data_IF_340312157136
#
_entry.id   IF_340312157136
#
_cell.length_a   1.000
_cell.length_b   1.000
_cell.length_c   1.000
_cell.angle_alpha   90.00
_cell.angle_beta   90.00
_cell.angle_gamma   90.00
#
_symmetry.space_group_name_H-M   'P 1'
#
loop_
_entity.id
_entity.type
_entity.pdbx_description
1 polymer ?
#
# COMPACT_ATOMS: atom_id res chain seq x y z
N UNK A 1 2.91 14.66 -7.73
CA UNK A 1 1.86 14.83 -7.93
C UNK A 1 1.67 15.79 -9.06
N UNK A 2 2.21 17.32 -8.78
CA UNK A 2 1.92 18.29 -9.86
C UNK A 2 2.19 18.27 -11.22
N UNK A 3 3.47 17.15 -11.59
CA UNK A 3 3.78 16.92 -12.81
C UNK A 3 2.77 16.24 -13.74
N UNK A 4 2.16 14.79 -12.68
CA UNK A 4 1.29 14.21 -13.09
C UNK A 4 -0.03 14.47 -13.46
N UNK A 5 -0.33 15.95 -13.01
CA UNK A 5 -1.61 16.42 -13.14
C UNK A 5 -1.78 17.42 -14.46
N UNK A 6 -0.27 17.50 -14.64
CA UNK A 6 -0.12 18.70 -15.92
C UNK A 6 0.06 17.54 -17.16
N UNK A 7 0.79 16.78 -16.73
CA UNK A 7 0.62 15.58 -18.10
C UNK A 7 -0.84 14.98 -18.34
N UNK A 8 -1.68 14.69 -17.29
CA UNK A 8 -3.22 14.01 -17.02
C UNK A 8 -3.49 15.27 -18.12
N UNK A 9 -3.88 16.30 -17.40
CA UNK A 9 -4.42 17.82 -18.19
C UNK A 9 -4.11 17.43 -19.72
N UNK A 10 -2.99 17.78 -20.31
CA UNK A 10 -2.45 18.31 -21.79
C UNK A 10 -2.52 16.99 -22.56
N UNK A 11 -2.75 15.31 -22.31
CA UNK A 11 -3.20 14.67 -23.27
C UNK A 11 -3.42 13.11 -22.65
N UNK A 12 -3.73 12.90 -21.42
CA UNK A 12 -3.50 11.69 -20.65
C UNK A 12 -2.23 10.89 -20.31
N UNK A 13 -2.66 9.87 -19.33
CA UNK A 13 -1.41 9.22 -18.59
C UNK A 13 -1.23 8.07 -19.70
N UNK A 14 -1.31 7.61 -20.59
CA UNK A 14 -0.63 6.97 -21.61
C UNK A 14 0.62 6.56 -21.74
N UNK A 15 1.55 7.44 -21.61
CA UNK A 15 2.84 7.42 -21.88
C UNK A 15 3.61 6.86 -20.63
N UNK A 16 2.76 7.18 -19.07
CA UNK A 16 3.71 6.89 -18.28
C UNK A 16 2.98 5.41 -18.23
N UNK A 17 2.09 5.16 -18.57
CA UNK A 17 2.25 3.27 -17.93
C UNK A 17 3.48 2.36 -19.10
N UNK A 18 3.93 3.11 -19.93
CA UNK A 18 5.43 2.42 -20.18
C UNK A 18 6.43 2.48 -19.13
N UNK A 19 6.86 3.84 -18.58
CA UNK A 19 7.33 3.76 -17.39
C UNK A 19 6.98 3.46 -16.27
N UNK A 20 5.90 2.80 -15.59
CA UNK A 20 5.24 2.48 -15.13
C UNK A 20 5.81 1.20 -14.76
N UNK A 21 5.41 0.15 -15.73
CA UNK A 21 6.28 -0.85 -16.44
C UNK A 21 7.67 -1.44 -16.08
N UNK A 22 8.54 -0.44 -16.42
CA UNK A 22 10.13 -0.22 -16.21
C UNK A 22 10.32 0.35 -14.79
N UNK A 23 9.37 0.99 -13.92
CA UNK A 23 9.49 1.35 -12.49
C UNK A 23 8.97 0.21 -11.50
N UNK A 24 7.92 -0.96 -12.22
CA UNK A 24 7.64 -2.05 -11.30
C UNK A 24 9.19 -3.00 -10.98
N UNK A 25 9.90 -3.27 -12.43
CA UNK A 25 10.68 -4.26 -12.82
C UNK A 25 11.95 -3.87 -11.69
N UNK A 26 12.42 -2.59 -11.56
CA UNK A 26 13.25 -2.31 -10.81
C UNK A 26 13.07 -1.95 -9.77
N UNK A 27 11.84 -1.65 -9.41
CA UNK A 27 11.37 -2.00 -8.03
C UNK A 27 11.32 -3.46 -7.13
N UNK A 28 11.40 -4.64 -8.21
CA UNK A 28 10.97 -5.74 -7.86
C UNK A 28 12.48 -6.29 -7.80
N UNK A 29 13.22 -5.59 -8.44
CA UNK A 29 14.86 -6.21 -8.68
C UNK A 29 15.67 -5.89 -7.40
N UNK A 30 15.74 -4.52 -6.80
CA UNK A 30 15.99 -4.16 -5.44
C UNK A 30 15.52 -4.84 -4.55
N UNK A 31 13.78 -4.78 -4.57
CA UNK A 31 13.39 -5.42 -3.21
C UNK A 31 13.58 -6.57 -3.05
N UNK A 32 14.10 -7.69 -4.26
CA UNK A 32 14.55 -8.97 -4.09
C UNK A 32 16.28 -8.99 -3.74
N UNK A 33 17.14 -7.57 -3.99
CA UNK A 33 18.69 -7.73 -3.54
C UNK A 33 18.29 -7.12 -2.13
N UNK A 34 17.28 -6.23 -1.75
CA UNK A 34 16.87 -5.94 -0.62
C UNK A 34 17.14 -7.10 0.91
N UNK A 35 16.17 -8.00 0.26
CA UNK A 35 15.80 -9.40 1.18
C UNK A 35 16.97 -10.34 0.83
N UNK A 36 17.65 -10.46 -0.11
CA UNK A 36 19.12 -11.37 -0.10
C UNK A 36 19.92 -10.66 1.04
N UNK A 37 20.16 -9.33 0.67
CA UNK A 37 20.96 -8.57 1.52
C UNK A 37 20.80 -8.84 3.23
N UNK A 38 19.63 -8.82 3.56
CA UNK A 38 18.94 -8.66 4.81
C UNK A 38 19.00 -10.30 5.35
N UNK A 39 18.55 -11.16 4.30
CA UNK A 39 19.37 -12.76 4.75
C UNK A 39 19.96 -13.02 4.98
N UNK A 40 21.58 -12.39 4.35
CA UNK A 40 22.99 -12.80 4.71
C UNK A 40 23.36 -12.74 5.85
N UNK A 41 22.89 -10.58 6.15
CA UNK A 41 22.95 -10.20 7.17
C UNK A 41 22.79 -11.10 8.50
N UNK A 42 21.73 -11.53 8.34
CA UNK A 42 20.78 -12.24 9.68
C UNK A 42 21.48 -13.30 10.11
N UNK A 43 21.86 -14.24 8.26
CA UNK A 43 22.49 -15.62 8.76
C UNK A 43 24.13 -15.16 9.51
N UNK A 44 24.67 -14.52 8.78
CA UNK A 44 25.96 -14.38 9.32
C UNK A 44 25.93 -13.79 10.86
N UNK A 45 24.94 -13.08 11.67
CA UNK A 45 24.80 -12.45 12.77
C UNK A 45 24.53 -13.96 13.58
N UNK A 46 23.62 -14.52 12.71
CA UNK A 46 23.09 -15.74 13.59
C UNK A 46 24.25 -16.77 14.18
N UNK A 47 25.67 -17.03 12.62
CA UNK A 47 26.68 -17.73 12.64
C UNK A 47 27.63 -17.42 13.71
N UNK A 48 27.30 -15.89 13.98
CA UNK A 48 28.69 -15.39 15.16
C UNK A 48 27.81 -15.21 16.58
N UNK A 49 26.43 -14.85 16.87
CA UNK A 49 26.44 -14.72 17.68
C UNK A 49 25.61 -15.90 18.41
N UNK A 50 25.16 -17.08 17.74
CA UNK A 50 23.87 -17.91 17.92
C UNK A 50 23.15 -17.66 18.49
N UNK A 51 22.77 -16.42 18.08
CA UNK A 51 21.48 -15.87 18.69
C UNK A 51 20.53 -14.49 17.33
N UNK A 52 19.03 -14.68 17.49
CA UNK A 52 18.70 -13.31 16.91
C UNK A 52 18.41 -11.95 17.63
N UNK A 53 19.29 -11.31 17.24
CA UNK A 53 18.52 -9.82 17.92
C UNK A 53 17.52 -9.42 17.95
N UNK A 54 16.04 -10.32 18.57
CA UNK A 54 15.24 -9.23 17.73
C UNK A 54 15.11 -7.95 18.66
N UNK A 55 14.19 -6.91 17.93
CA UNK A 55 13.47 -6.22 19.29
C UNK A 55 12.91 -6.71 20.12
N UNK A 56 12.98 -5.83 21.18
CA UNK A 56 12.12 -6.21 22.22
C UNK A 56 10.61 -5.25 22.00
N UNK A 57 9.52 -6.23 22.79
CA UNK A 57 8.51 -5.52 22.14
C UNK A 57 7.89 -4.60 22.82
N UNK A 58 7.49 -3.97 22.40
CA UNK A 58 6.98 -2.44 22.49
C UNK A 58 6.39 -2.47 23.54
N UNK A 59 6.24 -1.49 25.42
CA UNK A 59 4.88 -1.78 26.25
C UNK A 59 3.78 -0.80 26.06
N UNK A 60 3.55 -1.70 25.04
CA UNK A 60 2.21 -0.65 24.30
C UNK A 60 0.95 -1.86 24.67
N UNK A 61 -0.47 -1.52 24.68
CA UNK A 61 -1.27 -2.44 25.46
C UNK A 61 -1.87 -2.94 23.92
N UNK A 62 -2.42 -4.15 23.80
CA UNK A 62 -3.15 -4.88 22.50
C UNK A 62 -4.27 -4.17 22.08
N UNK A 63 -4.76 -3.55 22.95
CA UNK A 63 -5.67 -2.26 22.00
C UNK A 63 -5.45 -1.44 21.73
N UNK A 64 -4.12 -0.70 21.60
CA UNK A 64 -3.21 0.19 21.38
C UNK A 64 -2.66 -0.18 19.37
N UNK A 65 -1.79 -1.63 20.32
CA UNK A 65 -1.33 -2.38 18.57
C UNK A 65 -2.42 -2.90 18.06
N UNK A 66 -3.41 -2.96 17.46
CA UNK A 66 -4.67 -3.01 17.19
C UNK A 66 -5.14 -2.06 16.48
N UNK A 67 -4.88 -0.88 17.09
CA UNK A 67 -5.75 0.18 16.53
C UNK A 67 -4.80 1.08 15.35
N UNK A 68 -3.43 0.75 15.70
CA UNK A 68 -2.34 1.17 14.97
C UNK A 68 -2.18 0.49 13.80
N UNK A 69 -2.16 -1.11 13.83
CA UNK A 69 -2.51 -2.12 12.44
C UNK A 69 -3.56 -1.31 11.93
N UNK A 70 -4.60 -1.20 12.35
CA UNK A 70 -6.18 -0.94 11.66
C UNK A 70 -5.63 0.71 10.57
N UNK A 71 -4.53 1.49 11.21
CA UNK A 71 -4.57 2.99 10.68
C UNK A 71 -3.53 2.64 9.76
N UNK A 72 -3.16 1.37 9.68
CA UNK A 72 -2.06 0.88 8.18
C UNK A 72 -2.72 0.51 6.94
N UNK A 73 -3.66 0.22 7.16
CA UNK A 73 -4.56 -1.24 6.23
C UNK A 73 -4.19 -0.36 5.23
N UNK A 74 -3.97 0.65 4.44
CA UNK A 74 -3.84 1.68 3.41
C UNK A 74 -2.78 0.44 2.79
N UNK A 75 -1.64 0.19 2.89
CA UNK A 75 -0.28 -0.57 3.12
C UNK A 75 -1.18 -2.22 1.77
N UNK A 76 -1.89 -2.87 1.87
CA UNK A 76 -2.44 -3.51 1.57
C UNK A 76 -3.65 -3.14 0.40
N UNK A 77 -4.16 -2.42 0.01
CA UNK A 77 -4.53 -1.42 -0.79
C UNK A 77 -4.37 -1.86 -1.97
N UNK A 78 -5.15 -1.47 -3.46
CA UNK A 78 -5.15 -1.90 -5.01
C UNK A 78 -4.95 -2.98 -5.54
N UNK A 79 -5.54 -3.60 -4.99
CA UNK A 79 -6.35 -5.21 -5.44
C UNK A 79 -7.63 -5.01 -6.48
N UNK A 80 -7.82 -3.59 -5.94
CA UNK A 80 -9.42 -3.48 -6.82
C UNK A 80 -8.59 -2.89 -8.40
N UNK A 81 -7.40 -2.55 -8.55
CA UNK A 81 -7.27 -2.23 -9.44
C UNK A 81 -7.64 -3.10 -11.06
N UNK A 82 -7.59 -3.88 -10.47
CA UNK A 82 -8.16 -4.84 -11.99
C UNK A 82 -9.17 -5.49 -12.56
N UNK A 83 -10.44 -5.23 -11.36
CA UNK A 83 -11.34 -4.43 -11.38
C UNK A 83 -11.74 -3.77 -12.21
N UNK A 84 -11.22 -2.37 -12.82
CA UNK A 84 -11.20 -1.34 -13.96
C UNK A 84 -10.76 -1.59 -15.43
N UNK A 85 -10.34 -2.87 -15.44
CA UNK A 85 -9.62 -3.35 -16.82
C UNK A 85 -10.83 -3.86 -17.17
N UNK A 86 -12.31 -4.22 -17.15
CA UNK A 86 -13.01 -5.20 -17.91
C UNK A 86 -13.32 -5.04 -18.95
N UNK A 87 -12.98 -3.40 -19.96
CA UNK A 87 -13.05 -3.55 -21.36
C UNK A 87 -12.03 -4.31 -21.93
N UNK A 88 -10.61 -4.77 -21.68
CA UNK A 88 -9.79 -5.07 -22.24
C UNK A 88 -9.79 -6.83 -21.61
N UNK A 89 -10.17 -7.33 -20.27
CA UNK A 89 -9.46 -8.52 -19.69
C UNK A 89 -11.03 -9.55 -19.04
N UNK A 90 -11.20 -10.25 -19.40
CA UNK A 90 -12.35 -11.18 -19.07
C UNK A 90 -12.57 -11.03 -17.25
N UNK A 91 -13.79 -11.51 -16.97
CA UNK A 91 -14.01 -11.53 -15.40
C UNK A 91 -13.27 -12.68 -14.74
N UNK A 92 -13.00 -14.16 -15.64
CA UNK A 92 -12.09 -14.97 -14.62
C UNK A 92 -10.72 -14.14 -14.54
N UNK A 93 -9.90 -14.03 -15.82
CA UNK A 93 -9.04 -13.42 -15.73
C UNK A 93 -8.70 -12.17 -14.83
N UNK A 94 -9.36 -11.37 -14.51
CA UNK A 94 -9.42 -10.51 -13.67
C UNK A 94 -9.17 -10.70 -12.09
N UNK A 95 -10.92 -12.03 -11.48
CA UNK A 95 -10.16 -12.42 -10.07
C UNK A 95 -9.05 -13.38 -10.00
N UNK A 96 -8.62 -13.91 -10.89
CA UNK A 96 -6.58 -14.56 -11.03
C UNK A 96 -6.17 -13.84 -10.68
N UNK A 97 -5.84 -12.38 -11.11
CA UNK A 97 -4.93 -11.69 -11.11
C UNK A 97 -4.89 -10.82 -9.58
N UNK A 98 -6.16 -10.09 -9.35
CA UNK A 98 -6.48 -9.90 -8.19
C UNK A 98 -5.77 -11.07 -6.98
N UNK A 99 -6.36 -12.07 -6.89
CA UNK A 99 -6.21 -13.11 -5.80
C UNK A 99 -4.71 -13.49 -6.24
N UNK A 100 -3.62 -13.64 -7.06
CA UNK A 100 -2.58 -14.12 -7.22
C UNK A 100 -1.58 -12.81 -6.58
N UNK A 101 -1.73 -11.44 -7.13
CA UNK A 101 -1.51 -10.41 -6.40
C UNK A 101 -1.08 -10.15 -5.14
N UNK A 102 -2.56 -10.53 -4.10
CA UNK A 102 -2.54 -10.76 -2.91
C UNK A 102 -1.43 -11.39 -2.51
N UNK A 103 -1.73 -12.62 -3.13
CA UNK A 103 -0.79 -14.26 -2.07
C UNK A 103 0.80 -13.32 -2.23
N UNK A 104 1.21 -13.40 -3.56
CA UNK A 104 2.35 -12.70 -3.59
C UNK A 104 2.85 -11.38 -3.13
N UNK A 105 2.13 -10.59 -2.75
CA UNK A 105 2.39 -9.19 -1.90
C UNK A 105 2.64 -9.47 -0.62
N UNK A 106 1.62 -10.42 0.16
CA UNK A 106 1.25 -11.26 1.10
C UNK A 106 2.78 -11.53 1.71
N UNK A 107 3.24 -12.62 0.89
CA UNK A 107 4.46 -13.76 1.33
C UNK A 107 5.55 -12.51 1.13
N UNK A 108 5.66 -11.50 0.08
CA UNK A 108 6.63 -10.64 0.27
C UNK A 108 6.82 -9.97 1.71
N UNK A 109 5.73 -9.80 2.01
CA UNK A 109 5.12 -8.57 3.75
C UNK A 109 6.01 -9.42 4.73
N UNK A 110 5.65 -10.46 4.87
CA UNK A 110 5.44 -11.81 5.55
C UNK A 110 7.40 -12.01 5.55
N UNK A 111 8.05 -11.94 4.82
CA UNK A 111 9.38 -12.32 4.48
C UNK A 111 9.87 -11.15 4.84
N UNK A 112 9.76 -9.87 4.20
CA UNK A 112 10.51 -8.51 4.56
C UNK A 112 9.81 -8.40 5.83
N UNK A 113 9.28 -8.23 6.73
CA UNK A 113 8.88 -8.41 8.39
C UNK A 113 10.05 -9.34 8.75
N UNK A 114 10.25 -10.45 8.52
CA UNK A 114 10.41 -11.62 8.89
C UNK A 114 12.28 -11.26 9.25
N UNK A 115 12.78 -10.84 7.87
CA UNK A 115 14.04 -10.59 7.70
C UNK A 115 14.77 -9.28 7.77
N UNK A 116 13.57 -8.32 8.63
CA UNK A 116 13.87 -6.77 8.94
C UNK A 116 14.38 -6.59 10.71
N UNK A 117 13.34 -7.96 11.13
CA UNK A 117 13.19 -8.05 12.87
C UNK A 117 14.31 -7.82 13.41
N UNK A 118 15.18 -8.87 12.92
CA UNK A 118 16.91 -8.77 13.74
C UNK A 118 17.56 -7.34 13.91
N UNK A 119 17.66 -6.64 12.52
CA UNK A 119 18.00 -5.30 12.47
C UNK A 119 17.54 -3.90 13.06
N UNK A 120 16.17 -3.87 13.06
CA UNK A 120 14.77 -3.02 14.18
C UNK A 120 15.19 -2.91 15.28
N UNK A 121 16.48 -3.68 15.78
CA UNK A 121 16.81 -3.54 17.19
C UNK A 121 17.81 -2.02 17.15
N UNK A 122 18.67 -1.77 15.63
CA UNK A 122 19.19 -0.69 15.89
C UNK A 122 19.04 0.51 16.09
N UNK A 123 17.60 0.95 15.52
CA UNK A 123 16.77 2.06 15.34
C UNK A 123 16.57 2.62 17.17
N UNK A 124 16.74 1.52 18.22
CA UNK A 124 16.51 2.11 19.61
C UNK A 124 15.22 2.58 20.13
N UNK A 125 14.45 2.42 18.87
CA UNK A 125 12.99 2.61 19.53
C UNK A 125 12.81 3.86 18.59
N UNK A 126 13.11 4.43 18.00
CA UNK A 126 13.23 5.86 17.05
C UNK A 126 12.61 5.35 15.81
N UNK A 127 11.46 5.53 15.14
CA UNK A 127 10.92 5.40 14.27
C UNK A 127 9.97 6.61 13.73
N UNK A 128 10.61 6.71 12.26
CA UNK A 128 10.67 7.56 11.28
C UNK A 128 10.57 7.75 10.21
N UNK A 129 10.61 8.24 9.14
CA UNK A 129 10.59 8.11 7.50
C UNK A 129 11.67 7.72 6.92
N UNK A 130 12.83 8.27 7.62
CA UNK A 130 14.26 7.22 7.46
C UNK A 130 14.78 5.84 7.95
N UNK A 131 13.86 5.03 8.56
CA UNK A 131 13.74 3.93 9.48
C UNK A 131 14.57 3.27 8.77
N UNK A 132 13.60 2.73 7.25
CA UNK A 132 13.90 1.68 6.77
C UNK A 132 15.69 2.24 5.70
N UNK A 133 15.61 3.15 5.43
CA UNK A 133 17.21 3.51 5.33
C UNK A 133 18.01 3.29 5.72
N UNK A 134 17.82 3.39 6.94
CA UNK A 134 19.19 3.13 7.97
C UNK A 134 19.23 1.87 8.42
N UNK A 135 17.97 0.88 8.21
CA UNK A 135 18.33 -0.90 8.13
C UNK A 135 18.72 -1.21 7.34
N UNK A 136 18.39 -0.28 6.07
CA UNK A 136 18.96 -0.94 4.70
C UNK A 136 20.80 -0.53 4.99
N UNK A 137 20.95 0.38 5.59
CA UNK A 137 22.81 1.29 5.26
C UNK A 137 23.05 0.14 6.59
N UNK A 138 22.90 -0.19 7.46
CA UNK A 138 23.44 -0.91 8.89
C UNK A 138 23.54 -2.62 7.93
N UNK A 139 22.40 -3.35 7.15
CA UNK A 139 22.99 -4.29 6.10
C UNK A 139 24.28 -4.08 4.88
N UNK A 140 24.23 -2.80 4.44
CA UNK A 140 25.21 -3.12 3.15
C UNK A 140 24.91 -1.13 3.29
N UNK A 141 26.24 -0.81 3.18
CA UNK A 141 26.28 0.46 2.39
C UNK A 141 25.56 1.37 1.29
N UNK A 142 25.58 0.09 0.55
CA UNK A 142 25.29 0.22 -1.12
C UNK A 142 23.96 -0.06 -1.35
N UNK A 143 22.97 -0.56 -0.40
CA UNK A 143 21.27 -0.71 -0.51
C UNK A 143 20.70 1.06 -0.26
N UNK A 144 21.05 2.13 0.35
CA UNK A 144 20.54 3.01 0.63
C UNK A 144 20.39 3.82 -0.75
N UNK A 145 20.59 3.98 -2.02
CA UNK A 145 20.81 4.86 -3.21
C UNK A 145 19.80 3.88 -4.08
N UNK A 146 19.87 2.65 -4.29
CA UNK A 146 19.22 2.05 -5.04
C UNK A 146 17.79 2.18 -4.09
N UNK A 147 17.56 1.94 -2.79
CA UNK A 147 16.30 1.73 -2.62
C UNK A 147 15.23 3.57 -2.21
N UNK A 148 16.14 4.18 -2.19
CA UNK A 148 15.64 5.95 -2.66
C UNK A 148 14.99 5.82 -3.84
N UNK A 149 15.12 4.96 -5.20
CA UNK A 149 15.24 5.05 -6.38
C UNK A 149 13.77 4.48 -6.29
N UNK A 150 13.99 3.23 -6.02
CA UNK A 150 12.95 1.93 -5.71
C UNK A 150 11.62 3.22 -5.18
N UNK A 151 11.94 3.28 -3.90
CA UNK A 151 10.68 3.85 -3.36
C UNK A 151 10.16 5.15 -4.45
N UNK A 152 11.07 6.10 -4.55
CA UNK A 152 10.58 7.06 -5.65
C UNK A 152 9.95 6.82 -6.62
N UNK A 153 10.36 5.30 -7.43
CA UNK A 153 9.79 5.07 -8.49
C UNK A 153 8.17 4.36 -8.37
N UNK A 154 8.37 3.24 -7.01
CA UNK A 154 7.25 2.65 -6.72
C UNK A 154 6.24 4.03 -6.48
N UNK A 155 6.63 4.74 -5.60
CA UNK A 155 5.47 5.79 -5.22
C UNK A 155 5.18 7.13 -6.55
N UNK A 156 6.08 6.88 -7.33
CA UNK A 156 5.97 7.54 -8.59
C UNK A 156 4.47 6.51 -9.42
N UNK A 157 4.13 5.71 -9.49
CA UNK A 157 3.74 4.36 -10.22
C UNK A 157 2.33 4.20 -9.20
N UNK A 158 2.29 4.15 -7.91
CA UNK A 158 0.95 4.18 -7.06
C UNK A 158 0.36 5.18 -7.44
N UNK A 159 0.85 6.89 -7.22
CA UNK A 159 0.10 7.87 -7.57
C UNK A 159 -0.45 7.89 -9.02
N UNK A 160 0.30 7.33 -9.82
CA UNK A 160 -0.38 7.65 -11.39
C UNK A 160 -1.64 6.39 -11.41
N UNK A 161 -1.43 5.45 -11.01
CA UNK A 161 -2.24 4.25 -11.07
C UNK A 161 -3.98 4.95 -10.20
N UNK A 162 -3.30 5.22 -9.28
CA UNK A 162 -4.67 5.99 -8.31
C UNK A 162 -5.48 7.24 -8.84
N UNK A 163 -4.73 7.75 -9.60
CA UNK A 163 -5.09 8.80 -10.22
C UNK A 163 -5.89 8.64 -11.55
N UNK A 164 -5.16 7.28 -12.22
CA UNK A 164 -6.02 7.09 -13.24
C UNK A 164 -7.88 6.36 -12.83
N UNK A 165 -7.57 5.48 -11.59
CA UNK A 165 -8.44 4.75 -11.12
C UNK A 165 -9.40 6.17 -10.13
N UNK A 166 -9.34 6.86 -9.98
CA UNK A 166 -9.79 8.12 -9.51
C UNK A 166 -10.58 9.20 -10.44
N UNK A 167 -10.22 9.18 -11.64
CA UNK A 167 -10.64 10.08 -12.89
C UNK A 167 -11.43 8.72 -13.40
N UNK A 168 -11.41 7.72 -13.11
CA UNK A 168 -12.34 7.02 -13.97
C UNK A 168 -13.21 6.60 -13.55
N UNK A 169 -13.59 6.30 -12.09
CA UNK A 169 -14.38 6.28 -11.36
C UNK A 169 -15.51 7.57 -10.61
N UNK A 170 -15.02 8.37 -11.28
CA UNK A 170 -15.55 9.87 -11.06
C UNK A 170 -16.52 10.20 -12.59
N UNK A 171 -15.90 9.37 -13.52
CA UNK A 171 -16.05 9.39 -14.94
C UNK A 171 -17.53 8.17 -15.14
N UNK A 172 -17.05 7.57 -14.31
CA UNK A 172 -18.30 6.27 -14.10
C UNK A 172 -19.24 6.92 -13.42
N UNK A 173 -19.25 7.12 -12.30
CA UNK A 173 -20.32 7.86 -10.86
C UNK A 173 -21.09 8.77 -11.92
N UNK A 174 -20.36 9.87 -12.36
CA UNK A 174 -20.60 10.56 -13.09
C UNK A 174 -21.87 10.73 -14.48
N UNK A 175 -22.04 9.14 -14.86
CA UNK A 175 -22.57 8.92 -15.81
C UNK A 175 -22.18 9.68 -17.34
N UNK A 176 -20.86 9.61 -17.23
CA UNK A 176 -19.89 10.32 -18.65
C UNK A 176 -19.72 11.89 -18.50
N UNK A 177 -20.37 12.24 -17.43
CA UNK A 177 -20.48 14.23 -17.49
C UNK A 177 -19.48 14.66 -17.06
N UNK A 178 -18.56 14.08 -16.17
CA UNK A 178 -17.29 14.58 -15.86
C UNK A 178 -16.03 14.28 -16.71
N UNK A 179 -15.45 15.10 -17.33
CA UNK A 179 -14.63 14.54 -18.79
C UNK A 179 -13.37 14.39 -17.69
N UNK A 180 -12.57 13.70 -18.09
CA UNK A 180 -11.16 12.26 -17.50
C UNK A 180 -10.03 13.45 -17.11
N UNK A 181 -10.02 14.56 -17.46
CA UNK A 181 -9.09 15.66 -17.34
C UNK A 181 -9.30 16.29 -16.07
N UNK A 182 -10.80 16.96 -16.08
CA UNK A 182 -11.10 17.43 -14.78
C UNK A 182 -11.30 16.46 -13.67
N UNK A 183 -11.58 15.21 -13.75
CA UNK A 183 -11.38 14.22 -12.88
C UNK A 183 -9.36 14.35 -12.07
N UNK A 184 -8.51 14.24 -13.55
CA UNK A 184 -6.97 14.61 -13.25
C UNK A 184 -6.94 15.68 -12.41
N UNK A 185 -7.65 17.01 -12.52
CA UNK A 185 -7.29 18.07 -12.01
C UNK A 185 -7.83 18.40 -10.23
N UNK A 186 -9.05 17.59 -9.81
CA UNK A 186 -9.61 17.78 -9.13
C UNK A 186 -9.08 16.52 -8.15
N UNK A 187 -8.83 15.29 -8.37
CA UNK A 187 -7.66 14.72 -7.76
C UNK A 187 -6.17 15.03 -7.69
N UNK A 188 -5.53 15.45 -8.15
CA UNK A 188 -4.25 16.86 -8.05
C UNK A 188 -4.75 17.72 -7.03
N UNK A 189 -5.51 18.58 -7.35
CA UNK A 189 -5.42 20.00 -6.31
C UNK A 189 -6.05 19.42 -4.87
N UNK A 190 -6.88 18.02 -4.89
CA UNK A 190 -6.86 17.61 -3.66
C UNK A 190 -5.78 17.21 -2.65
N UNK A 191 -4.72 15.87 -3.72
CA UNK A 191 -4.00 15.39 -3.59
C UNK A 191 -2.71 16.60 -2.57
N UNK A 192 -2.84 17.60 -3.34
CA UNK A 192 -2.19 18.79 -3.41
C UNK A 192 -2.33 19.53 -1.69
N UNK A 193 -3.61 19.40 -1.62
CA UNK A 193 -4.05 20.12 -0.58
C UNK A 193 -3.87 19.09 0.86
N UNK A 194 -4.29 17.95 0.80
CA UNK A 194 -4.00 17.13 1.59
C UNK A 194 -2.34 16.67 2.46
N UNK A 195 -1.53 16.87 1.16
CA UNK A 195 -0.13 16.61 1.16
C UNK A 195 0.58 17.99 2.35
N UNK A 196 -0.51 19.18 1.62
CA UNK A 196 0.04 20.57 2.87
C UNK A 196 -0.65 20.36 4.41
N UNK A 197 -1.55 19.14 4.47
CA UNK A 197 -2.77 19.30 5.83
C UNK A 197 -1.96 18.88 6.77
N UNK A 198 -1.38 17.61 7.00
CA UNK A 198 -0.89 16.96 7.94
C UNK A 198 0.42 15.67 7.98
N UNK A 199 0.22 15.26 8.98
CA UNK A 199 1.96 14.72 9.04
C UNK A 199 1.67 13.19 8.02
N UNK A 200 2.47 12.74 7.62
CA UNK A 200 2.46 11.40 6.87
C UNK A 200 1.36 9.77 7.74
N UNK A 201 1.80 10.09 8.74
CA UNK A 201 0.87 9.00 9.50
C UNK A 201 -0.53 9.79 9.41
N UNK A 202 -1.15 10.85 9.88
CA UNK A 202 -2.28 11.19 10.15
C UNK A 202 -2.75 11.02 8.68
N UNK A 203 -2.30 11.24 7.01
CA UNK A 203 -2.68 10.99 5.73
C UNK A 203 -2.85 9.70 5.60
N UNK A 204 -2.42 9.34 6.15
CA UNK A 204 -2.39 7.49 5.87
C UNK A 204 -3.39 7.01 6.84
N UNK A 205 -3.86 7.20 8.07
CA UNK A 205 -4.77 7.00 8.83
C UNK A 205 -5.99 7.45 8.06
N UNK A 206 -5.69 8.51 7.72
CA UNK A 206 -7.36 9.05 6.95
C UNK A 206 -7.57 7.99 5.88
N UNK A 207 -6.46 7.67 4.76
CA UNK A 207 -6.84 6.76 3.63
C UNK A 207 -7.02 5.48 4.17
N UNK A 208 -6.51 5.01 5.29
CA UNK A 208 -7.30 3.71 5.98
C UNK A 208 -8.50 3.99 6.10
N UNK A 209 -8.77 4.77 6.53
CA UNK A 209 -10.25 5.49 7.12
C UNK A 209 -11.18 4.98 5.95
N UNK A 210 -11.03 6.25 5.00
CA UNK A 210 -11.74 6.02 3.44
C UNK A 210 -11.83 4.63 2.88
N UNK A 211 -10.79 3.65 2.38
CA UNK A 211 -10.81 2.24 2.04
C UNK A 211 -11.61 1.36 2.49
N UNK A 212 -11.26 1.63 4.39
CA UNK A 212 -12.40 0.75 5.33
C UNK A 212 -13.57 1.41 4.99
N UNK A 213 -14.12 2.46 5.23
CA UNK A 213 -15.41 2.41 4.01
C UNK A 213 -15.81 2.23 3.17
N UNK A 214 -15.36 1.97 2.18
CA UNK A 214 -15.38 1.82 1.14
C UNK A 214 -15.51 0.24 0.76
N UNK A 215 -14.79 -0.25 1.15
CA UNK A 215 -14.93 -1.57 1.42
C UNK A 215 -16.30 -2.36 2.60
N UNK A 216 -16.73 -1.29 3.42
CA UNK A 216 -17.89 -1.76 4.64
C UNK A 216 -18.79 -1.72 3.10
N UNK A 217 -18.86 -0.15 2.50
CA UNK A 217 -20.04 -0.79 1.77
C UNK A 217 -20.63 -1.52 0.86
N UNK A 218 -19.26 -2.05 0.18
CA UNK A 218 -18.95 -3.46 -0.42
C UNK A 218 -19.43 -4.37 0.01
N UNK A 219 -18.89 -4.57 1.14
CA UNK A 219 -19.47 -5.98 2.16
C UNK A 219 -21.19 -5.77 2.18
N UNK A 220 -21.75 -4.76 2.62
CA UNK A 220 -23.34 -4.49 2.67
C UNK A 220 -23.52 -4.90 1.31
N UNK A 221 -23.53 -4.33 0.43
CA UNK A 221 -24.40 -4.43 -1.07
C UNK A 221 -23.78 -6.41 -1.54
N UNK A 222 -22.64 -7.00 -1.07
CA UNK A 222 -23.01 -8.16 -0.94
C UNK A 222 -23.41 -8.57 -0.48
N UNK A 223 -24.20 -8.47 0.99
CA UNK A 223 -24.87 -9.17 1.85
C UNK A 223 -25.90 -9.32 1.73
N UNK A 224 -26.36 -8.22 0.93
CA UNK A 224 -27.77 -7.78 0.44
C UNK A 224 -28.83 -8.77 -0.74
N UNK A 225 -27.04 -9.24 -1.85
CA UNK A 225 -26.92 -9.72 -2.66
C UNK A 225 -27.47 -11.72 -2.63
N UNK A 226 -26.17 -11.93 -1.44
CA UNK A 226 -25.81 -13.23 -1.76
C UNK A 226 -27.13 -13.97 -0.76
N UNK A 227 -27.14 -14.90 -1.20
CA UNK A 227 -28.11 -15.61 -0.56
C UNK A 227 -27.75 -17.21 0.23
N UNK A 228 -27.20 -17.15 0.40
CA UNK A 228 -25.76 -18.32 0.93
C UNK A 228 -25.31 -18.21 2.33
N UNK A 229 -25.99 -18.65 3.32
CA UNK A 229 -25.30 -18.27 5.00
C UNK A 229 -23.71 -17.97 4.86
N UNK A 230 -23.46 -19.03 4.61
CA UNK A 230 -21.61 -19.24 4.78
C UNK A 230 -20.88 -17.82 4.20
N UNK A 231 -21.64 -17.09 2.85
CA UNK A 231 -21.12 -16.01 2.65
C UNK A 231 -21.95 -15.14 3.09
N UNK A 232 -22.97 -15.30 3.51
CA UNK A 232 -23.22 -13.99 4.56
C UNK A 232 -22.78 -13.82 6.02
N UNK A 233 -22.21 -14.98 6.60
CA UNK A 233 -21.37 -14.50 7.71
C UNK A 233 -19.94 -14.17 7.40
N UNK A 234 -19.23 -14.78 6.20
CA UNK A 234 -18.13 -14.15 5.75
C UNK A 234 -17.89 -13.08 5.63
N UNK A 235 -18.78 -11.97 5.11
CA UNK A 235 -19.00 -10.71 4.93
C UNK A 235 -19.44 -9.68 5.65
N UNK A 236 -20.22 -10.39 6.40
CA UNK A 236 -20.08 -9.79 7.98
C UNK A 236 -19.30 -9.18 8.91
N UNK A 237 -18.37 -10.81 8.95
CA UNK A 237 -17.37 -10.72 9.73
C UNK A 237 -16.17 -9.71 9.40
N UNK A 238 -16.45 -9.85 7.68
CA UNK A 238 -14.86 -9.06 7.38
C UNK A 238 -15.41 -7.03 7.15
N UNK A 239 -17.08 -6.78 7.16
CA UNK A 239 -17.91 -5.91 7.53
C UNK A 239 -17.59 -5.44 9.19
N UNK A 240 -17.45 -6.37 9.83
CA UNK A 240 -17.13 -6.26 11.60
C UNK A 240 -15.09 -5.46 11.55
N UNK A 241 -14.77 -6.33 11.04
CA UNK A 241 -13.06 -5.63 10.94
C UNK A 241 -12.79 -4.08 9.85
N UNK A 242 -13.69 -3.82 9.14
CA UNK A 242 -13.94 -2.82 8.57
C UNK A 242 -14.39 -1.39 9.12
N UNK A 243 -15.80 -1.79 9.82
CA UNK A 243 -16.15 -1.24 11.05
C UNK A 243 -15.33 -0.67 12.17
N UNK A 244 -14.49 -1.84 12.45
CA UNK A 244 -13.24 -1.60 13.71
C UNK A 244 -12.22 -0.06 12.84
N UNK A 245 -11.60 -0.73 11.69
CA UNK A 245 -10.37 0.27 11.08
C UNK A 245 -11.09 1.83 11.15
N UNK A 246 -12.32 1.98 10.37
CA UNK A 246 -13.25 2.99 10.51
C UNK A 246 -13.56 3.96 11.69
N UNK A 247 -13.92 3.69 12.55
CA UNK A 247 -13.63 4.00 14.17
C UNK A 247 -12.56 4.26 14.62
N UNK A 248 -11.74 3.13 14.79
CA UNK A 248 -10.51 3.03 15.44
C UNK A 248 -9.24 3.08 15.51
N UNK A 249 -8.74 3.13 13.66
CA UNK A 249 -7.60 3.37 13.63
C UNK A 249 -7.34 4.97 13.64
N UNK A 250 -6.00 4.59 14.56
CA UNK A 250 -4.83 6.11 15.59
C UNK A 250 -3.76 5.86 14.59
N UNK A 251 -3.01 7.26 14.08
CA UNK A 251 -1.51 7.07 13.54
C UNK A 251 -0.73 6.27 14.37
N UNK A 252 0.45 5.86 13.97
CA UNK A 252 1.58 5.15 14.19
C UNK A 252 2.49 5.71 14.81
N UNK A 253 2.21 7.08 15.21
CA UNK A 253 3.07 8.00 16.16
C UNK A 253 2.90 8.44 17.78
#
# INVERSE_FOLDING_TARGET
MGVITLIGLLGGLKPLEKLERWALYVTIVILAVLLIVFGVYDANQFLTQYNFNLAEMPDRSGWEIATVVAGTLIIVQGFETTRYLGESYDTHTRIRASRWSQYFSLSIYILFVALAQPIVSVLKGEYGDNSLIILAATASVFLPLPLIVAASLSQFSAAVADTLAAAANMREASQQRVKLRWGYFLVGATAMALAWSGSTFEIIVLASRAFAFYYLLQCLVAFSVCHNLYERLYFTFIATILAFVLVFAVPAG
#
